data_IF_169091616314
#
_entry.id   IF_169091616314
#
_cell.length_a   1.000
_cell.length_b   1.000
_cell.length_c   1.000
_cell.angle_alpha   90.00
_cell.angle_beta   90.00
_cell.angle_gamma   90.00
#
_symmetry.space_group_name_H-M   'P 1'
#
loop_
_entity.id
_entity.type
_entity.pdbx_description
1 polymer ?
#
# COMPACT_ATOMS: atom_id res chain seq x y z
N UNK A 1 -7.95 12.30 10.03
CA UNK A 1 -7.16 11.62 8.98
C UNK A 1 -7.46 10.03 8.82
N UNK A 2 -8.25 9.61 8.44
CA UNK A 2 -8.74 7.83 7.93
C UNK A 2 -7.39 7.27 7.08
N UNK A 3 -6.48 6.51 8.21
CA UNK A 3 -6.06 5.39 7.55
C UNK A 3 -6.71 4.70 6.67
N UNK A 4 -6.43 4.65 5.36
CA UNK A 4 -6.81 3.58 4.50
C UNK A 4 -6.86 2.28 5.51
N UNK A 5 -7.87 1.51 5.51
CA UNK A 5 -8.02 0.09 5.99
C UNK A 5 -7.74 -0.77 4.89
N UNK A 6 -6.38 -0.95 4.68
CA UNK A 6 -6.27 -2.40 3.88
C UNK A 6 -6.90 -3.40 4.78
N UNK A 7 -7.91 -4.14 4.00
CA UNK A 7 -8.55 -4.91 4.32
C UNK A 7 -7.67 -5.71 5.37
N UNK A 8 -8.63 -6.03 6.81
CA UNK A 8 -7.90 -6.74 8.24
C UNK A 8 -7.48 -8.24 7.51
N UNK A 9 -8.14 -8.63 6.68
CA UNK A 9 -8.24 -9.85 5.55
C UNK A 9 -6.65 -9.77 4.87
N UNK A 10 -6.16 -8.71 4.54
CA UNK A 10 -4.81 -8.85 3.80
C UNK A 10 -3.70 -8.06 4.91
N UNK A 11 -4.04 -8.11 6.33
CA UNK A 11 -2.99 -7.93 7.04
C UNK A 11 -1.83 -8.60 7.54
N UNK A 12 -1.15 -8.41 8.65
CA UNK A 12 0.17 -9.22 8.99
C UNK A 12 0.25 -10.46 9.30
N UNK A 13 -1.00 -11.33 9.30
CA UNK A 13 -1.37 -12.58 9.38
C UNK A 13 -0.99 -13.53 7.95
N UNK A 14 -1.24 -12.41 7.18
CA UNK A 14 -1.06 -12.83 5.18
C UNK A 14 -0.04 -13.99 5.46
N UNK A 15 1.43 -13.41 5.80
CA UNK A 15 2.45 -14.05 5.18
C UNK A 15 3.31 -14.58 6.75
N UNK A 16 2.73 -14.62 7.70
CA UNK A 16 3.45 -15.54 8.44
C UNK A 16 4.06 -16.83 8.39
N UNK A 17 3.42 -17.36 7.73
CA UNK A 17 3.83 -18.81 7.13
C UNK A 17 4.64 -18.76 5.51
N UNK A 18 5.13 -17.33 5.94
CA UNK A 18 5.61 -17.21 4.47
C UNK A 18 7.25 -17.12 4.33
N UNK A 19 8.50 -17.80 3.80
CA UNK A 19 9.47 -17.91 3.81
C UNK A 19 10.17 -16.31 4.11
N UNK A 20 11.15 -16.54 4.56
CA UNK A 20 12.02 -14.93 5.04
C UNK A 20 12.42 -14.72 3.34
N UNK A 21 12.61 -15.69 2.23
CA UNK A 21 12.79 -15.14 0.60
C UNK A 21 11.68 -14.10 0.39
N UNK A 22 10.38 -14.86 0.66
CA UNK A 22 8.87 -14.27 0.14
C UNK A 22 9.10 -13.02 0.72
N UNK A 23 9.28 -12.81 2.17
CA UNK A 23 8.89 -11.88 2.97
C UNK A 23 10.09 -10.62 2.68
N UNK A 24 11.37 -10.98 2.45
CA UNK A 24 12.28 -9.76 2.03
C UNK A 24 12.01 -9.40 0.17
N UNK A 25 11.20 -10.57 -0.75
CA UNK A 25 10.50 -9.73 -1.65
C UNK A 25 9.84 -8.84 -1.69
N UNK A 26 8.43 -8.82 -0.64
CA UNK A 26 7.32 -8.57 -0.50
C UNK A 26 8.02 -6.97 0.12
N UNK A 27 8.88 -6.99 1.07
CA UNK A 27 9.26 -5.79 1.14
C UNK A 27 9.99 -4.87 0.56
N UNK A 28 10.93 -5.73 -0.38
CA UNK A 28 11.60 -4.89 -1.27
C UNK A 28 10.84 -4.21 -2.31
N UNK A 29 9.63 -4.74 -3.11
CA UNK A 29 8.40 -4.80 -3.94
C UNK A 29 7.91 -3.13 -2.94
N UNK A 30 7.45 -2.88 -1.73
CA UNK A 30 6.45 -1.93 -1.13
C UNK A 30 7.47 -0.90 -1.25
N UNK A 31 9.36 -1.08 -0.91
CA UNK A 31 9.56 -0.09 -0.92
C UNK A 31 9.86 0.67 -1.97
N UNK A 32 10.05 -0.05 -3.46
CA UNK A 32 10.27 0.22 -4.55
C UNK A 32 9.35 1.52 -5.16
N UNK A 33 7.92 0.76 -4.88
CA UNK A 33 6.91 1.05 -5.21
C UNK A 33 6.94 2.47 -4.41
N UNK A 34 7.04 2.39 -3.57
CA UNK A 34 7.16 4.22 -2.70
C UNK A 34 8.31 4.93 -2.87
N UNK A 35 8.92 4.51 -3.65
CA UNK A 35 10.62 5.59 -4.01
C UNK A 35 10.38 5.61 -5.37
N UNK A 36 9.69 4.29 -6.43
CA UNK A 36 9.73 5.15 -7.68
C UNK A 36 9.55 6.58 -8.56
N UNK A 37 8.98 7.65 -7.90
CA UNK A 37 8.27 8.61 -8.00
C UNK A 37 9.36 9.97 -7.73
N UNK A 38 10.34 9.27 -6.57
CA UNK A 38 11.23 10.25 -6.24
C UNK A 38 10.95 11.33 -4.99
N UNK A 39 9.87 10.85 -4.44
CA UNK A 39 9.46 11.89 -3.29
C UNK A 39 8.69 10.93 -2.38
N UNK A 40 9.30 10.96 -1.14
CA UNK A 40 8.73 10.75 -0.18
C UNK A 40 7.67 11.34 0.97
N UNK A 41 6.65 11.29 0.71
CA UNK A 41 5.33 11.77 1.26
C UNK A 41 5.02 11.07 2.92
N UNK A 42 4.23 11.89 3.46
CA UNK A 42 3.44 11.21 4.96
C UNK A 42 3.10 10.11 4.67
N UNK A 43 2.15 10.04 3.66
CA UNK A 43 0.81 8.56 4.07
C UNK A 43 1.79 7.24 3.22
N UNK A 44 3.09 7.29 2.46
CA UNK A 44 4.22 6.22 1.91
C UNK A 44 4.38 5.92 3.26
N UNK A 45 4.51 6.80 4.35
CA UNK A 45 5.12 5.92 5.43
C UNK A 45 4.90 5.08 6.54
N UNK A 46 3.16 5.13 5.81
CA UNK A 46 2.10 4.13 6.31
C UNK A 46 2.62 2.69 5.60
N UNK A 47 2.88 2.33 3.80
CA UNK A 47 3.58 2.27 3.13
C UNK A 47 5.16 0.98 3.61
N UNK A 48 5.75 1.95 4.13
CA UNK A 48 6.62 1.92 4.99
C UNK A 48 6.61 1.07 6.02
N UNK A 49 5.62 1.74 7.08
CA UNK A 49 5.67 0.84 8.27
C UNK A 49 4.83 -0.76 8.19
N UNK A 50 3.62 -0.77 6.81
CA UNK A 50 3.47 -2.57 6.64
C UNK A 50 4.89 -3.42 6.27
N UNK A 51 5.87 -2.67 5.40
CA UNK A 51 6.97 -3.30 4.77
C UNK A 51 8.02 -3.44 6.48
N UNK A 52 8.45 -2.67 7.55
CA UNK A 52 8.80 -2.53 8.64
C UNK A 52 8.25 -3.89 8.83
N UNK A 53 7.13 -4.40 9.34
CA UNK A 53 5.97 -5.37 10.23
C UNK A 53 6.91 -6.91 9.72
N UNK A 54 7.18 -6.72 8.55
CA UNK A 54 7.40 -8.13 7.73
C UNK A 54 8.89 -8.69 8.08
N UNK A 55 9.74 -7.92 8.49
CA UNK A 55 11.06 -7.70 8.93
C UNK A 55 11.44 -8.31 10.24
N UNK A 56 12.19 -9.43 10.73
CA UNK A 56 12.67 -10.04 11.72
C UNK A 56 13.91 -9.65 12.68
N UNK A 57 14.61 -8.42 12.10
CA UNK A 57 15.58 -7.70 13.06
C UNK A 57 15.59 -5.98 12.70
N UNK A 58 16.00 -5.65 13.51
CA UNK A 58 16.63 -3.86 13.75
C UNK A 58 17.28 -3.32 12.53
N UNK A 59 18.28 -4.85 12.55
CA UNK A 59 19.60 -4.50 11.24
C UNK A 59 18.80 -4.42 9.82
N UNK A 60 17.96 -5.26 9.52
CA UNK A 60 16.63 -5.11 8.46
C UNK A 60 15.92 -4.07 8.20
N UNK A 61 15.64 -3.42 9.12
CA UNK A 61 14.64 -2.06 9.02
C UNK A 61 16.16 -0.64 9.08
N UNK A 62 16.93 -1.28 9.60
CA UNK A 62 18.20 0.18 9.30
C UNK A 62 18.59 0.24 7.98
N UNK A 63 18.68 -1.05 6.64
CA UNK A 63 19.19 -0.96 5.92
C UNK A 63 18.14 -0.71 5.03
N UNK A 64 16.79 -1.50 5.29
CA UNK A 64 15.35 -0.90 4.01
C UNK A 64 15.71 0.70 4.32
N UNK A 65 15.36 1.42 5.63
CA UNK A 65 15.11 2.50 6.22
C UNK A 65 16.36 3.63 5.14
N UNK A 66 17.78 2.97 4.94
CA UNK A 66 18.82 3.73 4.85
C UNK A 66 18.73 3.99 3.08
N UNK A 67 18.09 2.53 2.47
CA UNK A 67 17.88 2.48 0.87
C UNK A 67 17.03 3.24 0.48
N UNK A 68 15.70 3.32 1.59
CA UNK A 68 15.02 4.72 1.23
C UNK A 68 14.90 5.83 1.17
N UNK A 69 16.01 5.88 2.19
CA UNK A 69 16.37 7.40 1.86
C UNK A 69 17.67 8.04 0.80
N UNK A 70 18.44 6.90 0.39
CA UNK A 70 19.27 6.86 -0.41
C UNK A 70 18.80 6.53 -1.85
N UNK A 71 17.49 6.60 -1.74
CA UNK A 71 16.52 5.94 -2.84
C UNK A 71 17.18 5.21 -4.17
N UNK A 72 17.47 4.41 -3.85
CA UNK A 72 18.24 2.96 -4.19
C UNK A 72 17.22 2.39 -4.90
N UNK A 73 16.69 2.66 -5.75
CA UNK A 73 15.78 1.79 -6.65
C UNK A 73 16.01 0.15 -7.11
N UNK A 74 15.85 -0.63 -6.70
CA UNK A 74 16.05 -2.20 -6.69
C UNK A 74 15.73 -2.71 -8.14
N UNK A 75 16.20 -3.88 -8.92
CA UNK A 75 15.44 -4.51 -9.37
C UNK A 75 14.42 -5.25 -9.01
N UNK A 76 13.06 -5.26 -9.06
CA UNK A 76 12.44 -6.49 -9.06
C UNK A 76 12.50 -7.46 -9.98
N UNK A 77 13.04 -8.59 -9.04
CA UNK A 77 12.60 -9.73 -9.41
C UNK A 77 12.31 -11.42 -9.72
N UNK A 78 11.99 -12.30 -10.48
CA UNK A 78 11.30 -13.01 -10.40
C UNK A 78 11.62 -13.98 -9.36
N UNK A 79 9.92 -13.95 -8.45
CA UNK A 79 10.21 -15.11 -7.44
C UNK A 79 8.78 -16.16 -7.49
N UNK A 80 9.61 -17.63 -7.40
CA UNK A 80 8.60 -19.33 -7.30
C UNK A 80 7.65 -18.81 -5.92
N UNK A 81 6.54 -18.71 -6.10
CA UNK A 81 5.91 -19.19 -4.92
C UNK A 81 4.31 -19.56 -5.39
N UNK A 82 3.23 -20.34 -4.69
CA UNK A 82 2.29 -20.86 -4.54
C UNK A 82 1.43 -20.03 -5.62
N UNK A 83 0.58 -20.36 -6.48
CA UNK A 83 -0.30 -19.08 -7.66
C UNK A 83 -1.34 -18.46 -6.52
N UNK A 84 -2.00 -19.15 -5.24
CA UNK A 84 -3.01 -18.39 -4.39
C UNK A 84 -2.36 -17.51 -3.57
N UNK A 85 -0.62 -17.76 -3.31
CA UNK A 85 0.04 -16.79 -2.47
C UNK A 85 0.26 -15.51 -3.08
N UNK A 86 0.66 -15.77 -4.46
CA UNK A 86 0.99 -14.70 -5.72
C UNK A 86 0.22 -13.94 -5.99
N UNK A 87 -1.23 -14.67 -5.41
CA UNK A 87 -2.70 -13.48 -5.86
C UNK A 87 -2.43 -12.63 -4.65
N UNK A 88 -2.52 -13.16 -3.58
CA UNK A 88 -2.78 -12.80 -2.57
C UNK A 88 -1.43 -11.50 -1.93
N UNK A 89 -0.48 -11.56 -2.52
CA UNK A 89 0.23 -10.84 -2.59
C UNK A 89 0.19 -9.96 -3.83
N UNK A 90 -0.03 -9.80 -4.60
CA UNK A 90 -0.44 -8.75 -5.95
C UNK A 90 -1.33 -8.13 -4.99
N UNK A 91 -2.53 -8.68 -4.80
CA UNK A 91 -3.57 -7.67 -3.83
C UNK A 91 -3.06 -7.22 -3.05
N UNK A 92 -2.18 -7.26 -1.92
CA UNK A 92 -1.34 -6.43 -1.38
C UNK A 92 -1.10 -5.75 -1.69
N UNK A 93 -0.02 -5.55 -2.51
CA UNK A 93 0.96 -4.46 -2.92
C UNK A 93 0.26 -3.29 -4.09
N UNK A 94 -1.04 -4.26 -4.57
CA UNK A 94 -2.01 -2.98 -4.99
C UNK A 94 -3.10 -2.00 -4.16
N UNK A 95 -2.93 -2.81 -3.23
CA UNK A 95 -3.87 -1.97 -1.91
C UNK A 95 -2.89 -0.64 -0.97
N UNK A 96 -1.45 -1.06 -1.31
CA UNK A 96 -0.86 0.08 -0.55
C UNK A 96 -0.53 1.09 -1.59
N UNK A 97 -0.22 0.55 -3.00
CA UNK A 97 0.01 1.51 -4.21
C UNK A 97 -0.95 2.59 -4.34
N UNK A 98 -2.13 2.19 -3.77
CA UNK A 98 -3.30 3.09 -3.92
C UNK A 98 -3.23 3.72 -2.08
N UNK A 99 -2.66 3.59 -1.33
CA UNK A 99 -2.73 4.11 -0.20
C UNK A 99 -2.58 5.99 0.46
N UNK A 100 -2.61 6.38 -0.73
CA UNK A 100 -2.49 7.64 -0.76
C UNK A 100 -3.98 8.24 -1.22
N UNK A 101 -4.73 7.49 -1.52
CA UNK A 101 -5.93 7.55 -2.64
C UNK A 101 -4.79 8.52 -4.28
N UNK A 102 -4.03 8.27 -4.35
CA UNK A 102 -3.54 8.30 -6.24
C UNK A 102 -2.48 6.87 -6.22
N UNK A 103 -2.61 6.73 -7.78
CA UNK A 103 -1.76 5.84 -8.49
C UNK A 103 -1.07 6.89 -9.58
N UNK A 104 -0.03 7.08 -9.10
CA UNK A 104 0.99 7.61 -10.39
C UNK A 104 1.27 6.46 -11.48
N UNK A 105 2.04 7.22 -12.48
CA UNK A 105 1.85 6.23 -13.75
C UNK A 105 3.47 5.75 -13.88
N UNK A 106 4.26 5.91 -12.43
CA UNK A 106 5.56 4.99 -12.24
C UNK A 106 5.10 3.86 -11.48
N UNK A 107 4.40 4.03 -10.51
CA UNK A 107 3.98 3.19 -9.49
C UNK A 107 2.94 2.31 -9.87
N UNK A 108 2.33 2.54 -10.97
CA UNK A 108 1.54 1.51 -11.95
C UNK A 108 2.37 0.81 -12.93
N UNK A 109 3.44 1.58 -12.91
CA UNK A 109 4.03 0.47 -14.18
C UNK A 109 5.33 -0.35 -13.13
N UNK A 110 5.73 0.13 -12.56
CA UNK A 110 6.14 -1.04 -11.03
C UNK A 110 5.00 -2.02 -10.71
N UNK A 111 3.93 -2.01 -9.58
CA UNK A 111 2.86 -2.58 -9.60
C UNK A 111 2.77 -3.94 -10.92
N UNK A 112 2.50 -3.30 -12.15
CA UNK A 112 2.26 -4.26 -13.11
C UNK A 112 3.89 -5.41 -13.58
N UNK A 113 5.04 -4.71 -13.01
CA UNK A 113 6.21 -5.45 -13.18
C UNK A 113 6.48 -6.57 -12.35
N UNK A 114 5.90 -5.83 -11.17
CA UNK A 114 5.92 -7.09 -9.63
C UNK A 114 4.77 -8.02 -10.04
N UNK A 115 3.58 -7.91 -10.91
CA UNK A 115 2.97 -8.81 -11.05
C UNK A 115 3.25 -10.01 -12.05
N UNK A 116 4.04 -8.97 -12.92
CA UNK A 116 4.58 -10.39 -14.12
C UNK A 116 5.67 -11.06 -13.22
N UNK A 117 6.79 -10.68 -12.33
CA UNK A 117 7.64 -11.47 -11.59
C UNK A 117 7.13 -12.14 -10.44
N UNK A 118 5.60 -11.99 -10.29
CA UNK A 118 4.92 -13.36 -9.33
C UNK A 118 4.42 -14.29 -10.64
N UNK A 119 5.26 -14.24 -11.72
CA UNK A 119 4.02 -14.86 -12.74
C UNK A 119 2.76 -15.25 -13.09
N UNK A 120 2.03 -14.15 -12.78
CA UNK A 120 0.59 -14.05 -13.24
C UNK A 120 0.33 -13.37 -14.31
N UNK A 121 -0.94 -14.18 -14.53
CA UNK A 121 -1.60 -13.45 -15.98
C UNK A 121 -1.58 -11.95 -16.25
N UNK A 122 -1.25 -11.46 -17.60
CA UNK A 122 -1.69 -9.99 -17.72
C UNK A 122 -3.03 -9.34 -17.50
N UNK A 123 -4.43 -10.72 -17.25
CA UNK A 123 -5.69 -10.23 -17.25
C UNK A 123 -5.58 -10.44 -16.40
N UNK A 124 -4.88 -10.87 -15.08
CA UNK A 124 -5.48 -10.91 -13.38
C UNK A 124 -4.35 -9.43 -13.21
N UNK A 125 -3.45 -9.41 -13.71
CA UNK A 125 -2.71 -8.05 -13.28
C UNK A 125 -3.74 -7.02 -13.99
N UNK A 126 -3.95 -6.71 -15.04
CA UNK A 126 -4.90 -5.41 -15.52
C UNK A 126 -6.23 -5.43 -14.16
N UNK A 127 -6.76 -6.63 -13.71
CA UNK A 127 -8.16 -7.13 -13.03
C UNK A 127 -7.61 -6.40 -11.92
N UNK A 128 -6.93 -6.31 -11.22
CA UNK A 128 -6.60 -6.42 -9.95
C UNK A 128 -5.90 -4.85 -9.76
N UNK A 129 -5.15 -4.34 -10.61
CA UNK A 129 -5.01 -3.02 -10.59
C UNK A 129 -6.32 -2.26 -11.00
N UNK A 130 -7.23 -2.40 -11.89
CA UNK A 130 -8.68 -1.71 -11.39
C UNK A 130 -9.22 -1.61 -10.05
N UNK A 131 -9.20 -3.36 -10.01
CA UNK A 131 -9.89 -3.21 -8.56
C UNK A 131 -9.25 -2.27 -7.13
N UNK A 132 -7.63 -1.94 -7.79
CA UNK A 132 -7.32 -1.21 -6.61
C UNK A 132 -7.71 0.69 -6.46
N UNK A 133 -7.66 0.69 -8.30
CA UNK A 133 -8.51 1.73 -8.05
C UNK A 133 -9.58 1.93 -7.87
N UNK A 134 -10.46 1.14 -8.00
CA UNK A 134 -11.93 1.37 -7.52
C UNK A 134 -11.81 1.25 -6.32
N UNK A 135 -11.03 0.65 -5.39
CA UNK A 135 -11.08 1.10 -3.88
C UNK A 135 -11.17 2.41 -3.35
N UNK A 136 -9.50 2.61 -4.41
CA UNK A 136 -9.35 4.34 -3.93
C UNK A 136 -10.18 5.42 -4.18
N UNK A 137 -11.37 4.90 -5.29
CA UNK A 137 -12.27 6.04 -5.44
C UNK A 137 -13.17 5.85 -4.46
N UNK A 138 -13.78 4.96 -4.23
CA UNK A 138 -14.77 4.07 -2.57
C UNK A 138 -14.20 4.76 -1.40
N UNK A 139 -13.24 4.95 -1.34
CA UNK A 139 -12.25 5.56 0.06
C UNK A 139 -12.32 7.25 -0.15
N UNK A 140 -11.77 7.32 -1.21
CA UNK A 140 -11.51 9.40 -1.61
C UNK A 140 -13.03 9.46 -1.07
N UNK A 141 -14.61 8.68 -1.63
CA UNK A 141 -15.87 9.23 -1.33
C UNK A 141 -16.20 9.00 0.02
N UNK A 142 -15.58 7.92 0.57
CA UNK A 142 -16.41 7.73 1.73
C UNK A 142 -15.61 8.96 2.89
N UNK A 143 -14.22 8.98 2.73
CA UNK A 143 -13.35 10.61 3.31
C UNK A 143 -14.47 11.84 3.40
N UNK A 144 -14.87 11.78 2.28
CA UNK A 144 -15.18 13.43 1.35
C UNK A 144 -16.78 13.28 2.66
N UNK A 145 -17.55 12.03 2.14
CA UNK A 145 -18.58 11.89 3.01
C UNK A 145 -18.75 11.80 4.71
N UNK A 146 -17.64 11.45 5.42
CA UNK A 146 -17.57 11.79 6.58
C UNK A 146 -17.24 12.96 7.34
N UNK A 147 -16.42 13.94 6.06
CA UNK A 147 -15.64 15.12 6.41
C UNK A 147 -17.24 15.94 6.42
N UNK A 148 -17.52 15.85 5.64
CA UNK A 148 -18.92 16.67 5.76
C UNK A 148 -19.81 16.32 6.79
N UNK A 149 -20.21 15.46 6.73
CA UNK A 149 -20.98 14.90 8.26
C UNK A 149 -20.55 15.20 9.40
N UNK A 150 -19.37 15.76 10.35
CA UNK A 150 -18.44 16.15 10.76
C UNK A 150 -18.47 17.62 11.12
N UNK A 151 -18.36 18.52 9.66
CA UNK A 151 -18.60 19.70 9.60
C UNK A 151 -20.41 19.81 10.12
N UNK A 152 -21.25 19.33 9.82
CA UNK A 152 -22.72 19.22 10.28
C UNK A 152 -22.77 19.50 11.54
N UNK A 153 -22.11 18.34 12.44
CA UNK A 153 -22.46 18.47 13.75
C UNK A 153 -21.72 19.29 14.11
N UNK A 154 -20.11 19.76 13.82
CA UNK A 154 -19.50 20.93 14.53
C UNK A 154 -20.50 22.38 14.38
N UNK A 155 -21.48 22.67 12.96
CA UNK A 155 -22.31 23.74 12.46
C UNK A 155 -23.40 23.41 13.80
N UNK A 156 -24.02 22.21 14.20
CA UNK A 156 -24.88 22.36 14.81
C UNK A 156 -24.72 22.45 16.72
N UNK A 157 -23.30 22.51 17.10
CA UNK A 157 -22.37 22.87 18.34
C UNK A 157 -22.74 24.12 18.47
N UNK A 158 -22.27 24.62 17.31
CA UNK A 158 -21.57 25.87 17.32
C UNK A 158 -23.48 26.76 17.53
N UNK A 159 -24.03 26.75 16.82
CA UNK A 159 -25.55 27.00 16.93
C UNK A 159 -26.14 26.92 18.16
N UNK A 160 -26.21 25.85 18.94
CA UNK A 160 -26.25 25.50 20.04
C UNK A 160 -25.84 26.10 21.34
N UNK A 161 -24.17 26.56 20.75
CA UNK A 161 -23.53 27.24 22.00
C UNK A 161 -23.44 28.41 21.60
N UNK A 162 -23.73 29.10 20.32
CA UNK A 162 -23.68 30.80 20.52
C UNK A 162 -25.28 31.22 20.03
N UNK A 163 -26.45 30.78 20.35
CA UNK A 163 -27.25 31.55 20.55
C UNK A 163 -27.78 32.03 22.64
N UNK A 164 -26.41 32.66 22.65
CA UNK A 164 -27.01 33.26 23.97
C UNK A 164 -26.45 34.47 23.57
#
# INVERSE_FOLDING_TARGET
MYKLRIDRDLGKNLFEDASKEIRDWIVNAIANIVIVDGVIEKHEFVALQEAIELLESRDEVHDLMKKVKERDLYEVKDIKMELELAIKVFFYLAAIAVIDGNLKKSEKELLNACGGCLGLEDDLIRAVTRWSLNQMEINRKLTQDLKSSNNARDRIIEELIFEV
#
